data_IF_660304369024
#
_entry.id   IF_660304369024
#
_cell.length_a   1.000
_cell.length_b   1.000
_cell.length_c   1.000
_cell.angle_alpha   90.00
_cell.angle_beta   90.00
_cell.angle_gamma   90.00
#
_symmetry.space_group_name_H-M   'P 1'
#
loop_
_entity.id
_entity.type
_entity.pdbx_description
1 polymer ?
#
# COMPACT_ATOMS: atom_id res chain seq x y z
N UNK A 1 50.09 -11.84 -13.67
CA UNK A 1 48.65 -11.77 -13.67
C UNK A 1 48.28 -10.43 -13.47
N UNK A 2 47.30 -9.66 -14.82
CA UNK A 2 47.56 -8.53 -14.94
C UNK A 2 46.53 -7.61 -13.61
N UNK A 3 47.21 -6.77 -13.53
CA UNK A 3 46.32 -5.94 -12.27
C UNK A 3 45.00 -4.85 -13.09
N UNK A 4 44.81 -4.86 -14.07
CA UNK A 4 43.88 -4.42 -15.27
C UNK A 4 42.42 -5.41 -15.23
N UNK A 5 42.91 -7.23 -14.90
CA UNK A 5 41.59 -7.80 -14.62
C UNK A 5 40.93 -7.83 -13.62
N UNK A 6 41.72 -7.10 -12.29
CA UNK A 6 41.12 -7.43 -10.72
C UNK A 6 40.30 -6.20 -11.01
N UNK A 7 40.92 -5.35 -11.18
CA UNK A 7 39.85 -3.54 -11.24
C UNK A 7 38.22 -3.94 -11.87
N UNK A 8 37.96 -4.94 -13.22
CA UNK A 8 36.85 -5.33 -13.77
C UNK A 8 36.10 -5.88 -13.02
N UNK A 9 36.63 -6.82 -12.14
CA UNK A 9 35.56 -7.58 -11.21
C UNK A 9 35.03 -7.05 -9.67
N UNK A 10 35.63 -6.11 -9.29
CA UNK A 10 34.67 -4.78 -8.18
C UNK A 10 33.88 -3.66 -8.86
N UNK A 11 34.03 -3.88 -9.97
CA UNK A 11 32.85 -2.98 -10.59
C UNK A 11 31.82 -3.34 -10.70
N UNK A 12 31.57 -5.12 -10.47
CA UNK A 12 30.07 -6.05 -10.78
C UNK A 12 29.29 -6.59 -9.40
N UNK A 13 29.66 -5.70 -8.09
CA UNK A 13 29.21 -6.65 -7.17
C UNK A 13 28.35 -5.18 -6.67
N UNK A 14 28.00 -4.47 -7.15
CA UNK A 14 26.95 -3.12 -6.28
C UNK A 14 25.73 -2.62 -6.50
N UNK A 15 25.26 -3.84 -7.55
CA UNK A 15 23.74 -3.45 -8.21
C UNK A 15 22.67 -4.67 -7.97
N UNK A 16 22.70 -5.18 -6.64
CA UNK A 16 21.75 -5.75 -6.55
C UNK A 16 21.18 -5.60 -4.88
N UNK A 17 21.07 -3.84 -4.52
CA UNK A 17 20.30 -3.33 -3.78
C UNK A 17 19.04 -3.64 -4.46
N UNK A 18 18.18 -4.28 -4.30
CA UNK A 18 16.77 -4.51 -4.52
C UNK A 18 16.28 -3.39 -3.78
N UNK A 19 15.77 -2.11 -4.33
CA UNK A 19 15.55 -0.59 -3.89
C UNK A 19 14.13 -1.38 -3.31
N UNK A 20 14.06 -0.86 -2.04
CA UNK A 20 12.80 -1.37 -1.23
C UNK A 20 11.81 -0.49 -0.94
N UNK A 21 10.40 -0.22 -1.28
CA UNK A 21 10.00 0.86 -1.43
C UNK A 21 9.67 1.16 -0.42
N UNK A 22 9.66 2.62 0.00
CA UNK A 22 9.93 3.73 0.93
C UNK A 22 8.71 4.59 0.91
N UNK A 23 8.28 5.17 2.19
CA UNK A 23 7.00 6.54 1.94
C UNK A 23 7.72 7.60 1.21
N UNK A 24 9.09 7.78 1.05
CA UNK A 24 9.13 8.70 0.30
C UNK A 24 8.49 8.75 -1.42
N UNK A 25 8.84 7.07 -1.41
CA UNK A 25 8.77 6.44 -2.93
C UNK A 25 7.23 6.88 -2.91
N UNK A 26 6.27 6.22 -2.18
CA UNK A 26 4.34 6.35 -2.40
C UNK A 26 3.74 7.78 -1.83
N UNK A 27 5.00 8.45 -1.08
CA UNK A 27 3.62 9.89 -0.81
C UNK A 27 3.70 10.45 -1.70
N UNK A 28 4.10 10.70 -2.73
CA UNK A 28 3.93 11.56 -4.21
C UNK A 28 2.80 10.68 -5.05
N UNK A 29 3.03 9.43 -5.44
CA UNK A 29 2.04 8.68 -5.92
C UNK A 29 0.83 9.08 -4.58
N UNK A 30 0.68 8.67 -3.61
CA UNK A 30 -0.64 8.51 -2.62
C UNK A 30 -1.09 10.61 -2.56
N UNK A 31 -0.71 11.40 -3.15
CA UNK A 31 -0.52 12.61 -3.17
C UNK A 31 -1.28 13.19 -4.61
N UNK A 32 -0.69 12.45 -5.54
CA UNK A 32 -1.60 12.22 -7.17
C UNK A 32 -2.85 11.81 -6.92
N UNK A 33 -3.02 10.98 -6.28
CA UNK A 33 -4.68 10.36 -5.94
C UNK A 33 -5.42 11.16 -4.73
N UNK A 34 -4.56 11.57 -4.08
CA UNK A 34 -5.95 12.49 -3.61
C UNK A 34 -6.77 13.33 -4.23
N UNK A 35 -8.03 13.25 -3.71
CA UNK A 35 -9.16 14.10 -4.70
C UNK A 35 -10.61 14.27 -3.63
N UNK A 36 -11.56 14.07 -3.84
CA UNK A 36 -12.83 14.86 -2.93
C UNK A 36 -13.14 13.05 -2.55
N UNK A 37 -12.98 13.45 -1.02
CA UNK A 37 -13.48 12.35 -0.14
C UNK A 37 -15.29 12.18 0.37
N UNK A 38 -15.65 10.91 -0.43
CA UNK A 38 -17.11 10.49 -0.85
C UNK A 38 -17.29 10.24 0.59
N UNK A 39 -17.00 9.46 1.12
CA UNK A 39 -17.22 9.34 3.01
C UNK A 39 -16.68 9.45 4.29
N UNK A 40 -16.50 10.03 4.89
CA UNK A 40 -15.45 10.11 6.41
C UNK A 40 -15.07 8.45 6.69
N UNK A 41 -13.39 8.30 6.32
CA UNK A 41 -13.75 6.78 6.58
C UNK A 41 -12.59 6.32 8.43
N UNK A 42 -12.95 7.93 9.49
CA UNK A 42 -11.43 7.99 10.11
C UNK A 42 -12.87 7.09 11.16
N UNK A 43 -12.10 5.73 12.06
CA UNK A 43 -12.62 4.99 12.90
C UNK A 43 -12.03 3.52 12.79
N UNK A 44 -12.86 2.75 13.24
CA UNK A 44 -12.18 1.68 13.66
C UNK A 44 -12.58 0.50 11.94
N UNK A 45 -12.02 -0.46 11.80
CA UNK A 45 -12.43 -1.28 10.73
C UNK A 45 -11.75 -2.55 11.13
N UNK A 46 -12.34 -3.74 10.24
CA UNK A 46 -11.70 -4.93 9.99
C UNK A 46 -11.48 -5.91 8.88
N UNK A 47 -10.66 -6.57 8.39
CA UNK A 47 -10.65 -7.36 7.41
C UNK A 47 -10.63 -8.67 7.37
N UNK A 48 -11.62 -9.28 8.60
CA UNK A 48 -11.85 -9.93 8.86
C UNK A 48 -13.41 -10.47 8.28
N UNK A 49 -13.78 -11.73 7.99
CA UNK A 49 -14.84 -11.82 7.46
C UNK A 49 -14.98 -11.42 5.78
N UNK A 50 -14.05 -10.83 5.07
CA UNK A 50 -14.23 -10.23 4.00
C UNK A 50 -13.28 -11.34 2.74
N UNK A 51 -13.51 -10.68 2.09
CA UNK A 51 -12.81 -11.22 0.33
C UNK A 51 -11.13 -11.03 0.91
N UNK A 52 -10.63 -12.32 0.32
CA UNK A 52 -9.09 -12.28 0.62
C UNK A 52 -8.50 -12.60 1.82
N UNK A 53 -7.14 -12.13 1.74
CA UNK A 53 -6.19 -12.23 3.30
C UNK A 53 -6.94 -11.59 4.38
N UNK A 54 -7.05 -12.11 5.77
CA UNK A 54 -6.94 -10.90 6.81
C UNK A 54 -5.54 -10.49 7.18
N UNK A 55 -6.09 -9.37 6.89
CA UNK A 55 -5.02 -8.37 7.73
C UNK A 55 -5.12 -7.59 9.16
N UNK A 56 -6.06 -8.15 9.96
CA UNK A 56 -6.25 -7.86 11.31
C UNK A 56 -7.25 -6.59 11.09
N UNK A 57 -7.36 -5.99 12.41
CA UNK A 57 -8.33 -4.67 12.55
C UNK A 57 -7.12 -3.17 11.92
N UNK A 58 -8.26 -2.04 11.13
CA UNK A 58 -7.49 -1.10 11.10
C UNK A 58 -8.28 0.19 12.36
N UNK A 59 -7.55 0.85 12.45
CA UNK A 59 -7.83 2.40 13.11
C UNK A 59 -7.02 3.03 12.35
N UNK A 60 -8.29 4.46 11.58
CA UNK A 60 -8.30 5.18 10.69
C UNK A 60 -8.38 6.65 11.25
N UNK A 61 -7.51 7.73 10.95
CA UNK A 61 -7.39 9.17 11.45
C UNK A 61 -7.83 9.96 10.29
N UNK A 62 -8.84 10.64 9.57
CA UNK A 62 -8.96 11.50 7.91
C UNK A 62 -8.53 12.46 8.67
N UNK A 63 -7.40 13.11 7.32
CA UNK A 63 -7.26 14.22 7.18
C UNK A 63 -7.54 15.22 6.04
N UNK A 64 -8.87 15.56 5.42
CA UNK A 64 -9.66 16.02 4.64
C UNK A 64 -9.69 14.85 3.12
N UNK A 65 -8.67 14.46 2.02
CA UNK A 65 -8.43 13.72 1.48
C UNK A 65 -7.63 12.68 1.67
N UNK A 66 -6.66 12.96 2.56
CA UNK A 66 -5.53 11.77 3.49
C UNK A 66 -6.72 11.07 4.59
N UNK A 67 -5.20 10.49 4.87
CA UNK A 67 -5.62 9.47 6.13
C UNK A 67 -4.37 8.50 6.83
N UNK A 68 -4.04 8.17 7.59
CA UNK A 68 -3.55 7.36 8.68
C UNK A 68 -3.63 6.81 9.39
N UNK A 69 -2.92 5.76 9.80
CA UNK A 69 -3.30 5.23 10.70
C UNK A 69 -2.62 3.51 11.06
N UNK A 70 -3.22 2.69 11.37
CA UNK A 70 -2.83 1.24 11.43
C UNK A 70 -3.75 0.17 11.17
N UNK A 71 -3.28 -0.54 10.39
CA UNK A 71 -3.93 -1.62 9.80
C UNK A 71 -3.14 -3.08 10.32
N UNK A 72 -3.94 -4.06 10.97
CA UNK A 72 -2.60 -5.26 12.31
C UNK A 72 -1.52 -4.61 12.06
N UNK A 73 -0.77 -5.30 11.69
CA UNK A 73 1.03 -4.77 12.08
C UNK A 73 1.38 -3.56 11.50
N UNK A 74 0.68 -2.74 10.42
CA UNK A 74 1.08 -2.59 9.63
C UNK A 74 0.78 -0.69 9.92
N UNK A 75 1.69 0.66 9.40
CA UNK A 75 1.10 1.72 9.43
C UNK A 75 0.61 2.27 8.65
N UNK A 76 -0.19 2.40 8.19
CA UNK A 76 -1.12 2.79 7.27
C UNK A 76 -1.01 4.42 6.90
N UNK A 77 -0.71 4.67 5.74
CA UNK A 77 -0.33 6.30 4.85
C UNK A 77 -2.04 5.74 3.80
N UNK A 78 -2.79 7.32 3.95
CA UNK A 78 -3.43 6.80 2.44
C UNK A 78 -4.24 8.34 2.14
N UNK A 79 -4.68 7.61 0.72
CA UNK A 79 -5.60 8.91 -0.10
C UNK A 79 -7.03 8.27 -0.47
N UNK A 80 -7.81 9.56 -0.16
CA UNK A 80 -9.41 9.24 -0.68
C UNK A 80 -9.70 9.71 -1.96
N UNK A 81 -10.23 9.30 -3.16
CA UNK A 81 -10.77 9.87 -4.35
C UNK A 81 -12.13 9.24 -4.84
N UNK A 82 -13.33 10.02 -4.34
CA UNK A 82 -14.68 9.26 -4.53
C UNK A 82 -15.17 8.18 -3.58
N UNK A 83 -15.27 7.33 -4.68
CA UNK A 83 -15.32 5.95 -3.88
C UNK A 83 -13.86 4.77 -3.73
N UNK A 84 -12.88 5.01 -3.98
CA UNK A 84 -11.75 4.51 -3.98
C UNK A 84 -10.63 4.89 -2.70
N UNK A 85 -10.08 4.26 -2.16
CA UNK A 85 -9.17 4.53 -1.15
C UNK A 85 -7.15 3.50 -1.60
N UNK A 86 -6.33 4.54 -1.46
CA UNK A 86 -5.24 4.19 -2.05
C UNK A 86 -4.57 4.18 -0.79
N UNK A 87 -3.93 2.90 -0.83
CA UNK A 87 -2.68 2.47 1.17
C UNK A 87 -1.96 2.06 0.69
N UNK A 88 -0.91 3.07 1.82
CA UNK A 88 0.57 2.49 1.20
C UNK A 88 0.87 1.60 3.23
N UNK A 89 1.08 0.31 2.90
CA UNK A 89 1.13 -0.18 4.35
C UNK A 89 2.26 -0.56 4.77
N UNK A 90 2.92 0.34 5.67
CA UNK A 90 4.48 -0.05 5.88
C UNK A 90 4.64 -0.23 7.56
N UNK A 91 5.39 -1.03 7.49
CA UNK A 91 6.45 -1.30 8.69
C UNK A 91 7.55 -0.46 9.47
N UNK A 92 8.10 0.00 9.83
CA UNK A 92 9.36 1.10 9.78
C UNK A 92 9.44 1.52 8.60
N UNK A 93 10.48 1.87 7.93
CA UNK A 93 10.86 2.63 6.69
C UNK A 93 10.63 1.89 5.32
N UNK A 94 10.22 0.81 5.40
CA UNK A 94 9.67 0.02 4.24
C UNK A 94 8.00 0.01 4.28
N UNK A 95 8.02 -0.04 2.77
CA UNK A 95 6.46 0.01 2.29
C UNK A 95 6.69 -1.42 1.94
N UNK A 96 5.86 -2.18 2.67
CA UNK A 96 5.53 -3.58 2.04
C UNK A 96 4.22 -3.65 0.84
N UNK A 97 3.26 -2.87 1.00
CA UNK A 97 1.94 -3.27 0.36
C UNK A 97 1.41 -1.92 -0.34
N UNK A 98 1.77 -2.03 -1.46
CA UNK A 98 0.28 -0.63 -1.83
C UNK A 98 -1.03 -1.45 -1.89
N UNK A 99 -2.37 -0.72 -1.81
CA UNK A 99 -3.76 -0.83 -2.03
C UNK A 99 -4.59 0.09 -3.28
N UNK A 100 -5.11 -0.61 -3.53
CA UNK A 100 -6.47 0.16 -4.31
C UNK A 100 -7.90 -0.80 -4.05
N UNK A 101 -8.70 -0.07 -3.16
CA UNK A 101 -9.90 -0.56 -2.74
C UNK A 101 -11.18 0.12 -3.63
N UNK A 102 -12.03 -0.32 -3.19
CA UNK A 102 -12.94 0.41 -4.16
C UNK A 102 -14.74 0.28 -2.90
N UNK A 103 -14.97 0.91 -3.00
CA UNK A 103 -16.39 1.25 -1.85
C UNK A 103 -16.99 0.55 -2.78
N UNK A 104 -17.65 -0.38 -2.25
CA UNK A 104 -19.09 -1.45 -2.37
C UNK A 104 -20.37 -1.34 -1.92
N UNK A 105 -21.73 -1.11 -2.08
CA UNK A 105 -23.52 -0.84 -1.64
C UNK A 105 -23.00 -0.74 -0.10
N UNK A 106 -22.76 -1.73 0.27
CA UNK A 106 -23.01 -2.08 1.65
C UNK A 106 -21.90 -1.60 2.44
N UNK A 107 -20.86 -0.35 1.93
CA UNK A 107 -20.44 0.52 2.78
C UNK A 107 -18.90 -0.07 3.54
N UNK A 108 -18.70 -0.95 2.70
CA UNK A 108 -17.15 -2.03 2.91
C UNK A 108 -16.12 -1.59 1.84
N UNK A 109 -14.97 -1.56 1.54
CA UNK A 109 -13.79 -1.34 0.79
C UNK A 109 -13.11 -2.86 0.15
N UNK A 110 -13.53 -3.15 -1.33
CA UNK A 110 -12.72 -4.28 -1.06
C UNK A 110 -11.91 -3.76 -2.57
N UNK A 111 -10.70 -4.81 -2.96
CA UNK A 111 -9.73 -4.28 -3.84
C UNK A 111 -8.27 -5.44 -3.74
N UNK A 112 -7.28 -4.62 -4.65
CA UNK A 112 -6.45 -5.24 -5.17
C UNK A 112 -5.61 -5.32 -3.90
N UNK A 113 -4.41 -5.52 -3.56
CA UNK A 113 -2.91 -5.39 -2.66
C UNK A 113 -1.94 -6.21 -3.65
N UNK A 114 -0.54 -5.25 -3.87
CA UNK A 114 0.73 -5.46 -4.26
C UNK A 114 1.47 -5.26 -3.87
N UNK A 115 2.32 -6.40 -3.51
CA UNK A 115 3.38 -6.31 -2.88
C UNK A 115 4.92 -5.92 -3.15
N UNK A 116 5.57 -4.85 -2.93
CA UNK A 116 6.87 -4.37 -2.98
C UNK A 116 7.21 -2.95 -4.28
N UNK A 117 5.59 -2.85 -4.75
CA UNK A 117 5.80 -1.75 -5.70
C UNK A 117 4.40 -1.10 -5.74
N UNK A 118 4.18 0.14 -6.20
CA UNK A 118 3.28 0.80 -6.20
C UNK A 118 2.00 -0.07 -7.35
N UNK A 119 0.77 0.46 -7.00
CA UNK A 119 -0.14 -0.90 -7.40
C UNK A 119 -0.24 -0.16 -9.28
N UNK A 120 0.07 0.89 -9.19
CA UNK A 120 -0.14 1.69 -10.72
C UNK A 120 0.51 1.08 -11.62
N UNK A 121 1.68 1.09 -10.77
CA UNK A 121 2.94 0.76 -11.64
C UNK A 121 3.57 -0.34 -11.99
N UNK A 122 2.50 -1.31 -11.30
CA UNK A 122 2.86 -2.74 -11.30
C UNK A 122 2.00 -3.57 -12.30
N UNK A 123 3.12 -4.31 -13.38
CA UNK A 123 2.50 -4.63 -14.36
C UNK A 123 1.86 -6.34 -14.41
N UNK A 124 1.65 -6.27 -12.88
CA UNK A 124 0.89 -8.11 -12.16
C UNK A 124 -0.15 -8.17 -12.45
N UNK A 125 -0.69 -8.29 -14.10
CA UNK A 125 -1.58 -8.78 -14.24
C UNK A 125 -1.83 -10.32 -14.28
N UNK A 126 -0.08 -11.02 -14.17
CA UNK A 126 -0.08 -12.11 -14.04
C UNK A 126 1.12 -12.99 -13.05
N UNK A 127 1.86 -11.93 -12.03
CA UNK A 127 2.41 -12.17 -11.47
C UNK A 127 2.16 -12.20 -9.86
N UNK A 128 0.74 -12.02 -9.33
CA UNK A 128 0.08 -11.91 -8.14
C UNK A 128 -0.09 -10.89 -7.74
N UNK A 129 -1.07 -10.97 -7.02
CA UNK A 129 -1.91 -9.78 -5.92
C UNK A 129 -3.12 -10.15 -4.81
N UNK A 130 -3.22 -9.50 -3.84
CA UNK A 130 -4.07 -9.99 -2.73
C UNK A 130 -5.15 -9.52 -2.87
N UNK A 131 -6.34 -10.04 -2.53
CA UNK A 131 -8.12 -9.21 -2.35
C UNK A 131 -7.67 -8.74 -0.56
N UNK A 132 -8.16 -7.77 -0.17
CA UNK A 132 -8.44 -7.20 0.76
C UNK A 132 -9.90 -6.56 0.44
N UNK A 133 -10.34 -6.92 1.43
CA UNK A 133 -11.58 -6.07 2.06
C UNK A 133 -11.66 -5.39 3.52
N UNK A 134 -12.10 -4.38 3.58
CA UNK A 134 -12.31 -3.36 4.93
C UNK A 134 -13.80 -3.14 5.15
N UNK A 135 -14.53 -3.32 6.03
CA UNK A 135 -15.43 -3.41 6.85
C UNK A 135 -15.69 -3.05 8.17
N UNK A 136 -16.76 -1.82 8.08
CA UNK A 136 -16.42 -0.94 9.40
C UNK A 136 -16.79 -1.46 10.56
N UNK A 137 -16.54 -1.40 11.98
CA UNK A 137 -16.64 -2.45 13.09
C UNK A 137 -17.82 -1.11 13.92
N UNK A 138 -19.03 -1.54 14.45
CA UNK A 138 -19.91 -1.16 14.74
C UNK A 138 -20.42 0.26 14.14
N UNK A 139 -20.90 -0.71 13.21
CA UNK A 139 -22.10 0.11 12.15
C UNK A 139 -23.05 -0.79 12.17
#
# INVERSE_FOLDING_TARGET
>A
MNLKNICLACLLTLTLAACALTRSDTNPWLDSRAGTASENIGGKWTTAGGIGANWGEGNFIQDGSRFYGTLGAYYVDGSINGEHLYLALSSGRKVYYTARLRRAPDGSYGGKVVQGAIIDHSNQADEGFQLMTMRRIGK
#
